data_IF_671761561033
#
_entry.id   IF_671761561033
#
_cell.length_a   1.000
_cell.length_b   1.000
_cell.length_c   1.000
_cell.angle_alpha   90.00
_cell.angle_beta   90.00
_cell.angle_gamma   90.00
#
_symmetry.space_group_name_H-M   'P 1'
#
loop_
_entity.id
_entity.type
_entity.pdbx_description
1 polymer ?
#
# COMPACT_ATOMS: atom_id res chain seq x y z
N UNK A 1 15.17 35.52 1.24
CA UNK A 1 14.64 33.93 0.38
C UNK A 1 15.09 33.21 1.77
N UNK A 2 13.95 32.88 2.70
CA UNK A 2 14.29 31.65 3.26
C UNK A 2 13.18 30.09 3.12
N UNK A 3 12.49 30.00 2.30
CA UNK A 3 11.11 29.55 1.69
C UNK A 3 11.40 28.43 1.37
N UNK A 4 12.47 28.21 0.55
CA UNK A 4 13.02 26.78 -0.06
C UNK A 4 13.44 25.41 1.00
N UNK A 5 14.30 26.14 2.24
CA UNK A 5 15.08 24.95 3.26
C UNK A 5 13.69 23.94 3.92
N UNK A 6 12.73 24.34 4.15
CA UNK A 6 11.39 23.91 5.14
C UNK A 6 10.76 22.99 3.76
N UNK A 7 10.65 23.22 2.83
CA UNK A 7 9.72 22.41 1.97
C UNK A 7 10.44 21.11 1.64
N UNK A 8 11.68 20.80 1.93
CA UNK A 8 12.38 19.80 2.04
C UNK A 8 12.37 18.81 2.81
N UNK A 9 12.57 19.20 3.83
CA UNK A 9 12.34 18.40 5.28
C UNK A 9 10.43 17.70 5.28
N UNK A 10 9.78 18.94 4.65
CA UNK A 10 8.44 18.12 4.82
C UNK A 10 7.99 17.19 3.50
N UNK A 11 8.87 17.56 2.56
CA UNK A 11 8.57 16.32 1.42
C UNK A 11 9.04 14.71 2.52
N UNK A 12 10.11 14.79 2.65
CA UNK A 12 10.85 13.17 3.53
C UNK A 12 9.83 13.31 4.71
N UNK A 13 9.55 14.33 5.69
CA UNK A 13 8.62 13.74 6.64
C UNK A 13 7.20 13.34 6.18
N UNK A 14 6.63 13.99 4.99
CA UNK A 14 5.47 13.59 4.35
C UNK A 14 5.61 12.47 3.55
N UNK A 15 6.17 11.97 3.20
CA UNK A 15 6.37 10.28 2.43
C UNK A 15 6.30 9.33 3.92
N UNK A 16 7.20 9.40 5.19
CA UNK A 16 7.29 9.14 5.96
C UNK A 16 5.94 9.06 6.60
N UNK A 17 5.55 9.73 7.04
CA UNK A 17 4.28 9.67 7.79
C UNK A 17 3.17 9.16 6.55
N UNK A 18 3.30 9.41 5.20
CA UNK A 18 2.34 8.76 4.81
C UNK A 18 2.51 7.09 4.81
N UNK A 19 3.72 6.53 4.63
CA UNK A 19 4.15 5.51 4.92
C UNK A 19 3.33 4.50 5.98
N UNK A 20 3.62 5.39 6.96
CA UNK A 20 2.65 5.04 8.31
C UNK A 20 1.63 4.83 8.58
N UNK A 21 0.83 5.88 8.36
CA UNK A 21 -0.56 5.74 8.19
C UNK A 21 -1.48 4.67 7.50
N UNK A 22 -0.74 4.83 6.09
CA UNK A 22 -1.50 3.97 4.96
C UNK A 22 -1.02 2.38 5.77
N UNK A 23 0.29 2.37 5.71
CA UNK A 23 0.22 0.99 6.41
C UNK A 23 -0.42 0.45 7.50
N UNK A 24 -0.59 1.20 8.51
CA UNK A 24 -1.44 0.78 9.43
C UNK A 24 -3.13 0.75 9.20
N UNK A 25 -3.66 1.18 7.91
CA UNK A 25 -5.04 1.10 7.42
C UNK A 25 -4.88 -0.55 6.83
N UNK A 26 -3.54 -0.44 5.91
CA UNK A 26 -3.08 -1.83 5.40
C UNK A 26 -4.00 -2.61 6.13
N UNK A 27 -3.02 -2.77 7.40
CA UNK A 27 -3.12 -4.28 8.53
C UNK A 27 -4.79 -4.18 9.38
N UNK A 28 -5.31 -3.07 9.43
CA UNK A 28 -6.37 -2.75 10.09
C UNK A 28 -7.84 -3.81 8.36
N UNK A 29 -7.20 -2.90 7.28
CA UNK A 29 -7.90 -4.05 6.02
C UNK A 29 -7.77 -4.96 6.30
N UNK A 30 -6.46 -5.73 6.04
CA UNK A 30 -6.42 -6.87 6.10
C UNK A 30 -6.75 -7.42 7.45
N UNK A 31 -6.40 -7.60 8.20
CA UNK A 31 -7.52 -8.41 9.67
C UNK A 31 -8.81 -8.58 9.27
N UNK A 32 -9.46 -7.12 9.00
CA UNK A 32 -10.70 -7.81 8.83
C UNK A 32 -11.13 -8.58 7.36
N UNK A 33 -10.25 -8.52 6.64
CA UNK A 33 -10.34 -9.42 5.29
C UNK A 33 -10.07 -11.18 5.78
N UNK A 34 -8.92 -10.90 6.25
CA UNK A 34 -8.65 -12.38 7.13
C UNK A 34 -10.04 -12.81 8.05
N UNK A 35 -10.65 -12.03 8.41
CA UNK A 35 -12.07 -12.67 9.55
C UNK A 35 -12.67 -12.79 8.11
N UNK A 36 -13.29 -12.09 7.08
CA UNK A 36 -14.19 -12.77 6.56
C UNK A 36 -13.82 -13.58 5.23
N UNK A 37 -12.57 -13.90 5.15
CA UNK A 37 -12.53 -14.69 4.01
C UNK A 37 -11.01 -15.68 4.56
N UNK A 38 -11.12 -16.59 5.35
CA UNK A 38 -9.30 -16.50 5.61
C UNK A 38 -9.10 -18.13 4.59
N UNK A 39 -9.80 -18.48 3.70
CA UNK A 39 -9.27 -19.46 2.47
C UNK A 39 -8.42 -18.95 1.81
N UNK A 40 -8.58 -17.46 1.72
CA UNK A 40 -7.58 -16.55 0.97
C UNK A 40 -5.84 -16.65 1.53
N UNK A 41 -5.93 -16.93 2.38
CA UNK A 41 -4.60 -16.99 3.24
C UNK A 41 -4.13 -18.31 3.77
N UNK A 42 -4.98 -19.84 3.25
CA UNK A 42 -4.57 -20.81 3.34
C UNK A 42 -3.29 -21.10 1.97
N UNK A 43 -2.69 -22.52 2.33
CA UNK A 43 -1.91 -23.13 1.81
C UNK A 43 -0.33 -22.70 1.38
N UNK A 44 -0.10 -21.13 1.98
CA UNK A 44 1.16 -20.11 1.37
C UNK A 44 2.53 -21.05 1.71
N UNK A 45 2.20 -22.65 2.56
CA UNK A 45 3.29 -23.18 2.82
C UNK A 45 3.53 -23.97 1.92
N UNK A 46 3.35 -23.84 0.82
CA UNK A 46 3.19 -25.01 -0.11
C UNK A 46 3.79 -24.26 -1.36
N UNK A 47 3.47 -23.01 -1.33
CA UNK A 47 4.28 -21.75 -2.36
C UNK A 47 5.40 -21.87 -2.81
N UNK A 48 6.07 -22.32 -4.13
CA UNK A 48 7.45 -22.37 -4.04
C UNK A 48 8.20 -20.67 -4.79
N UNK A 49 8.99 -20.64 -4.89
CA UNK A 49 9.49 -18.98 -5.23
C UNK A 49 9.47 -19.55 -6.71
N UNK A 50 9.57 -20.53 -7.52
CA UNK A 50 9.83 -20.59 -9.09
C UNK A 50 8.37 -20.47 -9.47
N UNK A 51 7.17 -21.24 -8.41
CA UNK A 51 5.62 -20.98 -9.02
C UNK A 51 5.33 -19.75 -9.12
N UNK A 52 5.83 -18.96 -8.06
CA UNK A 52 5.56 -17.16 -7.75
C UNK A 52 6.38 -16.50 -9.26
N UNK A 53 7.33 -16.93 -9.05
CA UNK A 53 7.76 -16.34 -10.59
C UNK A 53 7.31 -16.18 -12.14
N UNK A 54 7.26 -18.17 -12.16
CA UNK A 54 6.49 -18.24 -13.27
C UNK A 54 5.07 -17.21 -13.66
N UNK A 55 4.39 -16.93 -12.50
CA UNK A 55 2.81 -16.43 -12.47
C UNK A 55 3.03 -14.63 -13.09
N UNK A 56 4.22 -14.54 -12.19
CA UNK A 56 4.28 -12.89 -12.26
C UNK A 56 4.64 -12.64 -13.56
N UNK A 57 5.85 -13.63 -14.36
CA UNK A 57 6.40 -13.98 -15.66
C UNK A 57 5.08 -13.70 -16.56
N UNK A 58 4.08 -14.37 -16.23
CA UNK A 58 3.06 -14.86 -16.91
C UNK A 58 2.08 -13.72 -17.20
N UNK A 59 1.85 -12.73 -15.86
CA UNK A 59 0.82 -11.66 -15.69
C UNK A 59 1.74 -10.12 -16.50
N UNK A 60 3.20 -10.36 -16.41
CA UNK A 60 3.82 -9.39 -17.24
C UNK A 60 3.61 -9.43 -18.27
N UNK A 61 3.82 -10.51 -19.35
CA UNK A 61 3.25 -10.91 -20.48
C UNK A 61 1.86 -10.64 -20.85
N UNK A 62 0.77 -11.32 -20.25
CA UNK A 62 -0.22 -10.50 -20.19
C UNK A 62 -0.67 -8.81 -20.32
N UNK A 63 0.10 -8.32 -19.31
CA UNK A 63 0.25 -6.58 -19.38
C UNK A 63 0.80 -6.39 -20.75
N UNK A 64 1.45 -6.80 -21.53
CA UNK A 64 2.31 -6.31 -22.56
C UNK A 64 1.42 -7.11 -24.09
N UNK A 65 0.11 -7.74 -23.39
CA UNK A 65 -0.35 -7.76 -24.72
C UNK A 65 -0.13 -9.56 -25.31
N UNK A 66 1.32 -10.04 -24.62
CA UNK A 66 2.40 -10.81 -24.91
C UNK A 66 1.20 -12.08 -25.02
N UNK A 67 0.49 -12.34 -24.31
CA UNK A 67 -0.30 -13.66 -24.23
C UNK A 67 -1.86 -13.22 -23.95
N UNK A 68 -3.34 -14.07 -24.13
CA UNK A 68 -4.74 -13.85 -24.33
C UNK A 68 -5.31 -14.00 -22.44
N UNK A 69 -5.75 -12.86 -22.64
CA UNK A 69 -6.72 -13.01 -21.16
C UNK A 69 -6.98 -14.03 -21.25
N UNK A 70 -7.09 -15.16 -19.66
CA UNK A 70 -7.73 -15.91 -19.12
C UNK A 70 -8.28 -16.23 -18.03
N UNK A 71 -9.80 -16.56 -17.89
CA UNK A 71 -10.42 -16.43 -16.68
C UNK A 71 -9.45 -16.99 -15.15
N UNK A 72 -9.72 -16.26 -13.96
CA UNK A 72 -9.40 -16.83 -12.89
C UNK A 72 -9.57 -18.15 -12.76
N UNK A 73 -8.86 -18.95 -12.94
CA UNK A 73 -8.67 -20.56 -12.27
C UNK A 73 -8.42 -20.62 -10.91
N UNK A 74 -8.99 -21.58 -10.09
CA UNK A 74 -8.51 -21.52 -8.35
C UNK A 74 -7.00 -21.86 -8.18
N UNK A 75 -5.98 -21.49 -8.69
CA UNK A 75 -4.74 -21.28 -8.25
C UNK A 75 -4.23 -21.05 -7.70
N UNK A 76 -3.61 -21.70 -6.74
CA UNK A 76 -3.01 -21.11 -5.18
C UNK A 76 -2.42 -20.08 -5.08
N UNK A 77 -1.61 -20.07 -6.22
CA UNK A 77 -0.06 -18.79 -6.64
C UNK A 77 -1.29 -17.92 -7.01
N UNK A 78 -2.59 -17.62 -7.92
CA UNK A 78 -3.00 -16.63 -8.27
C UNK A 78 -4.04 -15.88 -7.15
N UNK A 79 -4.15 -17.19 -6.03
CA UNK A 79 -4.69 -16.80 -4.92
C UNK A 79 -4.36 -16.10 -4.19
N UNK A 80 -3.15 -16.46 -3.37
CA UNK A 80 -2.11 -15.33 -2.74
C UNK A 80 -1.25 -13.90 -3.69
N UNK A 81 -1.31 -13.91 -5.07
CA UNK A 81 -1.41 -13.02 -5.75
C UNK A 81 -2.28 -11.98 -5.22
N UNK A 82 -3.35 -12.32 -6.08
CA UNK A 82 -4.81 -11.52 -5.38
C UNK A 82 -4.80 -11.27 -3.52
N UNK A 83 -4.29 -11.93 -2.83
CA UNK A 83 -3.91 -11.40 -1.27
C UNK A 83 -3.22 -9.95 -1.10
N UNK A 84 -1.89 -10.56 -2.03
CA UNK A 84 -1.08 -9.20 -2.07
C UNK A 84 -1.67 -8.09 -2.79
N UNK A 85 -1.92 -8.44 -4.04
CA UNK A 85 -2.88 -6.98 -4.51
C UNK A 85 -4.34 -6.49 -3.75
N UNK A 86 -5.13 -7.36 -2.83
CA UNK A 86 -5.82 -6.43 -2.10
C UNK A 86 -5.37 -6.12 -0.71
N UNK A 87 -3.92 -6.50 -0.17
CA UNK A 87 -3.38 -5.76 1.00
C UNK A 87 -2.75 -4.16 0.53
N UNK A 88 -2.21 -4.77 -0.99
CA UNK A 88 -1.55 -3.41 -1.08
C UNK A 88 -1.83 -2.00 -1.66
N UNK A 89 -3.08 -2.69 -1.90
CA UNK A 89 -4.46 -1.38 -2.85
C UNK A 89 -4.28 -0.19 -1.55
N UNK A 90 -4.50 -0.90 -0.42
CA UNK A 90 -4.59 0.31 1.07
C UNK A 90 -3.20 1.07 1.00
N UNK A 91 -2.54 0.18 0.67
CA UNK A 91 -1.09 1.39 1.23
C UNK A 91 -1.30 2.38 0.51
N UNK A 92 -1.58 2.43 -0.93
CA UNK A 92 -1.26 3.47 -2.32
C UNK A 92 -2.49 3.82 -2.34
N UNK A 93 -3.92 4.07 -1.83
CA UNK A 93 -4.90 4.53 -1.59
C UNK A 93 -5.17 5.09 -2.87
N UNK A 94 -6.92 5.46 -2.92
CA UNK A 94 -7.14 6.04 -3.95
C UNK A 94 -6.65 7.55 -3.99
N UNK A 95 -6.54 8.25 -5.30
CA UNK A 95 -5.97 9.62 -5.34
C UNK A 95 -6.72 10.30 -4.45
N UNK A 96 -8.27 10.64 -3.80
CA UNK A 96 -8.33 11.25 -2.95
C UNK A 96 -8.19 10.56 -1.55
N UNK A 97 -8.17 9.60 -1.07
CA UNK A 97 -7.51 9.06 0.32
C UNK A 97 -6.03 9.94 0.50
N UNK A 98 -5.24 9.83 -0.92
CA UNK A 98 -4.01 10.27 -0.71
C UNK A 98 -3.92 12.11 -0.42
N UNK A 99 -4.87 12.59 -0.78
CA UNK A 99 -5.23 13.82 -0.50
C UNK A 99 -5.50 14.41 0.97
N UNK A 100 -6.76 13.82 1.52
CA UNK A 100 -6.94 13.78 2.76
C UNK A 100 -5.81 13.40 3.88
N UNK A 101 -5.02 12.71 3.19
CA UNK A 101 -4.26 12.04 3.94
C UNK A 101 -2.90 13.11 4.38
N UNK A 102 -2.63 14.01 3.05
CA UNK A 102 -1.89 15.01 2.75
C UNK A 102 -2.18 16.18 3.91
N UNK A 103 -3.62 16.32 3.99
CA UNK A 103 -4.28 17.39 4.49
C UNK A 103 -4.09 17.52 5.89
N UNK A 104 -4.03 16.32 6.74
CA UNK A 104 -4.21 15.52 7.69
C UNK A 104 -2.73 15.78 8.43
N UNK A 105 -1.80 14.84 7.55
CA UNK A 105 -0.47 15.59 7.67
C UNK A 105 0.11 16.96 7.99
N UNK A 106 0.03 17.66 6.99
CA UNK A 106 0.10 19.08 7.45
C UNK A 106 -0.44 20.30 8.18
N UNK A 107 -1.91 19.15 8.43
CA UNK A 107 -2.56 19.84 9.43
C UNK A 107 -1.89 19.18 11.25
N UNK A 108 -1.72 18.17 11.20
CA UNK A 108 -0.34 17.75 12.28
C UNK A 108 0.65 18.37 12.57
N UNK A 109 1.40 18.80 11.70
CA UNK A 109 2.37 19.42 11.50
C UNK A 109 2.47 20.64 12.11
N UNK A 110 1.19 21.53 11.31
CA UNK A 110 1.04 23.07 11.51
C UNK A 110 0.76 23.00 13.42
N UNK A 111 -0.24 22.13 14.23
CA UNK A 111 0.08 21.91 15.17
C UNK A 111 1.39 21.88 16.35
N UNK A 112 2.30 21.18 16.07
CA UNK A 112 3.34 20.78 16.68
C UNK A 112 4.61 21.85 16.49
N UNK A 113 4.38 22.71 14.89
CA UNK A 113 5.11 23.48 15.34
C UNK A 113 4.70 25.10 16.11
N UNK A 114 3.51 25.30 15.89
CA UNK A 114 2.96 26.15 16.88
C UNK A 114 2.52 25.77 18.00
N UNK A 115 2.55 24.55 19.11
CA UNK A 115 3.47 23.97 19.99
C UNK A 115 4.57 24.46 20.88
N UNK A 116 5.38 24.15 19.90
CA UNK A 116 7.11 24.33 19.59
C UNK A 116 7.20 26.20 19.73
N UNK A 117 6.57 26.97 19.38
CA UNK A 117 6.26 28.32 19.59
C UNK A 117 5.77 28.97 20.43
N UNK A 118 5.15 28.28 21.11
CA UNK A 118 4.42 28.63 22.58
C UNK A 118 4.86 28.21 23.73
N UNK A 119 6.42 27.29 23.75
CA UNK A 119 7.22 26.93 24.14
C UNK A 119 8.22 27.55 24.74
N UNK A 120 8.61 28.74 23.97
CA UNK A 120 9.68 29.60 24.59
C UNK A 120 9.43 31.26 23.94
#
# INVERSE_FOLDING_TARGET
MLSQRQFAEDKLFTLVAFDRLSLRNMYIHNHFRCQQSPMLYNQYESLTTEQLGRVLLENEQRRQGRLPWRPQTDDIVKMFLKTVENGTRFVWGSSGERSQCRHKTFAYQTRLTSMHYLSL
#
